data_IF_497333325413
#
_entry.id   IF_497333325413
#
_cell.length_a   1.000
_cell.length_b   1.000
_cell.length_c   1.000
_cell.angle_alpha   90.00
_cell.angle_beta   90.00
_cell.angle_gamma   90.00
#
_symmetry.space_group_name_H-M   'P 1'
#
loop_
_entity.id
_entity.type
_entity.pdbx_description
1 polymer ?
#
# COMPACT_ATOMS: atom_id res chain seq x y z
N UNK A 1 19.49 -5.72 2.48
CA UNK A 1 18.91 -4.94 0.95
C UNK A 1 18.64 -3.36 1.09
N UNK A 2 19.32 -3.07 0.44
CA UNK A 2 19.44 -1.52 0.61
C UNK A 2 18.51 -0.92 -0.06
N UNK A 3 17.87 0.13 0.42
CA UNK A 3 16.52 0.88 0.40
C UNK A 3 16.67 2.06 -1.41
N UNK A 4 17.98 1.66 -1.75
CA UNK A 4 18.59 2.28 -2.83
C UNK A 4 17.63 2.01 -4.30
N UNK A 5 16.96 0.63 -4.05
CA UNK A 5 15.96 0.42 -5.26
C UNK A 5 14.22 0.94 -5.24
N UNK A 6 14.13 1.34 -4.01
CA UNK A 6 12.71 2.07 -4.32
C UNK A 6 12.34 3.33 -4.76
N UNK A 7 11.22 3.60 -5.44
CA UNK A 7 11.20 4.77 -5.68
C UNK A 7 10.22 5.19 -4.92
N UNK A 8 10.71 6.08 -3.46
CA UNK A 8 9.63 6.43 -2.70
C UNK A 8 8.42 7.64 -2.77
N UNK A 9 7.63 7.88 -2.36
CA UNK A 9 6.54 9.18 -2.74
C UNK A 9 6.28 9.61 -1.50
N UNK A 10 6.01 11.11 -1.57
CA UNK A 10 5.42 10.96 -0.80
C UNK A 10 3.62 11.07 -0.70
N UNK A 11 3.02 10.12 0.69
CA UNK A 11 1.73 10.37 0.22
C UNK A 11 0.74 10.91 0.05
N UNK A 12 -0.28 10.51 -1.21
CA UNK A 12 -1.33 11.72 -2.03
C UNK A 12 -2.61 11.19 -1.66
N UNK A 13 -2.84 11.95 -0.80
CA UNK A 13 -4.09 11.85 0.21
C UNK A 13 -5.74 11.80 -1.13
N UNK A 14 -5.16 12.46 -2.19
CA UNK A 14 -6.34 12.31 -3.31
C UNK A 14 -5.97 11.31 -3.73
N UNK A 15 -5.41 10.70 -3.85
CA UNK A 15 -4.92 8.95 -4.58
C UNK A 15 -5.48 7.96 -3.50
N UNK A 16 -6.91 7.45 -3.15
CA UNK A 16 -6.41 6.32 -2.05
C UNK A 16 -6.74 5.13 -2.99
N UNK A 17 -6.24 4.10 -2.19
CA UNK A 17 -6.14 2.50 -3.22
C UNK A 17 -7.15 1.74 -1.70
N UNK A 18 -7.88 1.08 -2.40
CA UNK A 18 -8.31 0.01 -1.46
C UNK A 18 -7.32 -1.87 -1.86
N UNK A 19 -7.28 -2.33 -0.94
CA UNK A 19 -6.84 -3.83 -1.27
C UNK A 19 -8.05 -4.81 -1.60
N UNK A 20 -8.03 -5.43 -2.28
CA UNK A 20 -8.82 -6.03 -3.44
C UNK A 20 -8.92 -8.02 -2.78
N UNK A 21 -7.47 -8.05 -2.79
CA UNK A 21 -6.86 -9.38 -2.38
C UNK A 21 -5.83 -9.45 -1.17
N UNK A 22 -6.39 -10.15 0.21
CA UNK A 22 -5.45 -10.25 0.82
C UNK A 22 -5.12 -11.81 1.09
N UNK A 23 -4.30 -12.07 1.17
CA UNK A 23 -3.39 -13.36 1.60
C UNK A 23 -2.17 -13.46 2.65
N UNK A 24 -1.52 -14.67 3.15
CA UNK A 24 -0.86 -14.91 4.12
C UNK A 24 0.07 -13.88 4.22
N UNK A 25 0.24 -13.15 3.42
CA UNK A 25 1.47 -11.99 3.71
C UNK A 25 0.19 -10.65 4.19
N UNK A 26 -0.65 -10.61 3.72
CA UNK A 26 -0.76 -9.50 4.73
C UNK A 26 -2.37 -9.49 5.26
N UNK A 27 -3.24 -10.40 5.61
CA UNK A 27 -4.43 -10.84 6.10
C UNK A 27 -4.21 -9.99 7.39
N UNK A 28 -3.79 -9.84 8.06
CA UNK A 28 -3.21 -9.25 9.63
C UNK A 28 -3.74 -7.81 9.04
N UNK A 29 -3.76 -7.19 7.69
CA UNK A 29 -4.19 -5.65 7.51
C UNK A 29 -5.69 -5.55 7.53
N UNK A 30 -6.63 -6.45 7.40
CA UNK A 30 -7.86 -6.84 7.25
C UNK A 30 -8.99 -5.80 8.29
N UNK A 31 -8.14 -6.07 9.71
CA UNK A 31 -8.72 -5.20 10.65
C UNK A 31 -8.70 -3.78 10.23
N UNK A 32 -7.97 -3.52 9.21
CA UNK A 32 -8.32 -2.02 9.48
C UNK A 32 -8.48 -1.04 7.84
N UNK A 33 -9.41 -0.10 8.43
CA UNK A 33 -10.23 0.51 7.00
C UNK A 33 -9.50 0.72 6.12
N UNK A 34 -9.57 0.02 4.78
CA UNK A 34 -9.51 -0.82 3.52
C UNK A 34 -9.04 0.60 2.85
N UNK A 35 -8.15 1.92 3.15
CA UNK A 35 -8.02 3.07 2.42
C UNK A 35 -6.36 3.36 2.55
N UNK A 36 -5.80 3.07 1.66
CA UNK A 36 -4.40 2.80 1.62
C UNK A 36 -3.90 4.48 0.57
N UNK A 37 -2.68 4.94 0.77
CA UNK A 37 -1.70 5.42 0.30
C UNK A 37 -0.60 5.07 -0.52
N UNK A 38 -0.37 5.26 -1.59
CA UNK A 38 1.27 4.85 -2.26
C UNK A 38 2.17 5.91 -1.84
N UNK A 39 3.24 4.97 -0.94
CA UNK A 39 4.44 5.51 -0.78
C UNK A 39 5.68 5.24 -1.20
N UNK A 40 5.72 4.28 -2.19
CA UNK A 40 6.62 3.60 -3.11
C UNK A 40 6.54 2.05 -3.94
N UNK A 41 7.44 2.67 -4.94
CA UNK A 41 7.59 1.15 -6.04
C UNK A 41 8.57 0.80 -5.91
N UNK A 42 8.91 -0.61 -6.64
CA UNK A 42 10.20 -1.30 -6.76
C UNK A 42 9.88 -2.29 -7.23
N UNK A 43 10.04 -2.71 -8.85
CA UNK A 43 10.27 -4.12 -9.64
C UNK A 43 8.69 -4.60 -9.29
N UNK A 44 7.48 -3.60 -9.68
CA UNK A 44 6.15 -4.28 -9.30
C UNK A 44 5.51 -4.81 -8.47
N UNK A 45 6.16 -4.26 -6.98
CA UNK A 45 5.57 -4.10 -5.46
C UNK A 45 5.86 -2.68 -5.33
N UNK A 46 4.83 -2.78 -4.37
CA UNK A 46 4.25 -1.29 -3.73
C UNK A 46 4.06 -1.19 -2.44
N UNK A 47 4.68 0.09 -1.84
CA UNK A 47 4.42 -0.06 -0.60
C UNK A 47 3.22 0.96 -0.15
N UNK A 48 2.83 0.51 0.57
CA UNK A 48 1.61 1.77 0.81
C UNK A 48 1.43 1.97 2.02
N UNK A 49 0.55 3.16 2.84
CA UNK A 49 0.51 3.36 4.34
C UNK A 49 -1.14 3.33 4.61
N UNK A 50 -1.49 2.92 5.59
CA UNK A 50 -3.25 2.95 5.67
C UNK A 50 -3.38 4.46 5.84
N UNK A 51 -4.49 4.96 5.60
CA UNK A 51 -4.45 6.63 5.41
C UNK A 51 -4.96 6.97 6.97
N UNK A 52 -6.33 6.37 7.79
CA UNK A 52 -6.48 6.58 8.94
C UNK A 52 -4.74 6.24 9.76
N UNK A 53 -4.37 5.07 9.95
CA UNK A 53 -3.25 4.87 10.98
C UNK A 53 -2.18 4.88 10.18
N UNK A 54 -1.45 6.31 9.93
CA UNK A 54 0.20 6.48 9.10
C UNK A 54 0.97 5.61 10.21
N UNK A 55 1.06 4.82 10.96
CA UNK A 55 1.97 4.09 11.54
C UNK A 55 1.70 2.72 10.82
N UNK A 56 0.83 1.92 10.68
CA UNK A 56 0.97 0.55 9.37
C UNK A 56 1.26 0.66 7.85
N UNK A 57 2.22 0.35 7.62
CA UNK A 57 2.96 0.11 6.80
C UNK A 57 2.76 -1.25 5.67
N UNK A 58 2.20 -1.54 4.63
CA UNK A 58 2.70 -2.71 3.96
C UNK A 58 4.18 -2.84 3.12
N UNK A 59 4.73 -3.34 3.42
CA UNK A 59 5.96 -2.89 3.19
C UNK A 59 6.08 -3.70 1.71
N UNK A 60 5.48 -4.53 0.93
CA UNK A 60 5.52 -5.07 0.22
C UNK A 60 3.86 -5.75 -0.68
N UNK A 61 3.77 -5.38 -1.58
CA UNK A 61 2.22 -5.69 -1.92
C UNK A 61 2.33 -5.82 -3.41
N UNK A 62 2.11 -6.81 -4.29
CA UNK A 62 1.78 -6.96 -5.69
C UNK A 62 0.89 -5.82 -6.30
N UNK A 63 1.28 -5.35 -7.48
CA UNK A 63 0.50 -4.19 -7.85
C UNK A 63 -1.07 -4.39 -8.02
N UNK A 64 -1.17 -5.89 -8.61
CA UNK A 64 -2.51 -6.39 -9.06
C UNK A 64 -3.37 -6.30 -7.29
N UNK A 65 -2.74 -6.52 -6.90
CA UNK A 65 -3.41 -6.99 -5.46
C UNK A 65 -4.52 -5.31 -4.97
N UNK A 66 -4.33 -4.36 -5.73
CA UNK A 66 -5.11 -3.25 -4.83
C UNK A 66 -5.72 -2.58 -6.12
N UNK A 67 -6.61 -1.91 -6.05
CA UNK A 67 -7.33 -0.67 -6.68
C UNK A 67 -7.46 0.41 -6.66
N UNK A 68 -7.22 1.50 -7.05
CA UNK A 68 -7.56 2.82 -7.46
C UNK A 68 -9.02 3.16 -6.92
N UNK A 69 -8.92 3.26 -5.73
CA UNK A 69 -10.74 4.24 -4.97
C UNK A 69 -10.94 4.85 -5.76
N UNK A 70 -12.75 4.22 -6.83
CA UNK A 70 -12.91 5.09 -7.57
C UNK A 70 -13.80 6.24 -6.27
N UNK A 71 -13.85 7.41 -6.32
CA UNK A 71 -14.64 7.97 -5.57
C UNK A 71 -16.30 8.58 -6.13
#
# INVERSE_FOLDING_TARGET
MSDYEWNLYKPNEAKIYEINTFDDGNEKYQQFVNEWLMIGEWRGKVRLINREKQKIIIHSISRWKFDHKFS
#
